data_IF_874484005161
#
_entry.id   IF_874484005161
#
_cell.length_a   1.000
_cell.length_b   1.000
_cell.length_c   1.000
_cell.angle_alpha   90.00
_cell.angle_beta   90.00
_cell.angle_gamma   90.00
#
_symmetry.space_group_name_H-M   'P 1'
#
loop_
_entity.id
_entity.type
_entity.pdbx_description
1 polymer ?
#
# COMPACT_ATOMS: atom_id res chain seq x y z
N UNK A 1 13.57 -5.27 -19.58
CA UNK A 1 14.32 -5.28 -18.53
C UNK A 1 12.87 -5.47 -17.39
N UNK A 2 12.98 -6.58 -16.33
CA UNK A 2 12.10 -6.46 -15.70
C UNK A 2 12.07 -5.52 -14.02
N UNK A 3 11.46 -5.00 -13.66
CA UNK A 3 11.20 -4.10 -12.36
C UNK A 3 11.69 -5.05 -11.32
N UNK A 4 12.96 -4.84 -10.48
CA UNK A 4 12.69 -5.71 -9.22
C UNK A 4 12.11 -4.72 -8.06
N UNK A 5 12.66 -3.59 -8.43
CA UNK A 5 11.67 -2.76 -6.99
C UNK A 5 11.34 -1.26 -7.79
N UNK A 6 10.10 -0.78 -6.79
CA UNK A 6 9.68 0.44 -7.11
C UNK A 6 9.38 1.15 -5.79
N UNK A 7 10.09 2.12 -5.59
CA UNK A 7 9.45 3.07 -4.70
C UNK A 7 8.46 4.01 -5.12
N UNK A 8 7.07 4.36 -4.77
CA UNK A 8 6.00 4.84 -4.55
C UNK A 8 5.95 6.12 -3.55
N UNK A 9 5.82 7.20 -3.77
CA UNK A 9 6.49 7.81 -2.46
C UNK A 9 4.94 8.41 -2.83
N UNK A 10 4.65 9.73 -1.10
CA UNK A 10 3.61 9.86 -0.80
C UNK A 10 2.13 9.57 -1.12
N UNK A 11 1.78 8.33 -0.74
CA UNK A 11 0.67 7.71 -0.79
C UNK A 11 -0.33 7.74 0.36
N UNK A 12 -1.76 8.06 0.06
CA UNK A 12 -2.17 8.35 1.53
C UNK A 12 -2.91 7.27 2.11
N UNK A 13 -2.85 7.43 3.61
CA UNK A 13 -3.17 6.30 4.60
C UNK A 13 -4.61 6.44 4.23
N UNK A 14 -5.42 5.76 3.76
CA UNK A 14 -6.99 5.68 3.92
C UNK A 14 -7.84 4.99 4.69
N UNK A 15 -9.34 5.11 5.15
CA UNK A 15 -9.58 3.66 5.61
C UNK A 15 -11.15 3.77 5.05
N UNK A 16 -11.57 2.18 4.87
CA UNK A 16 -13.11 2.17 4.55
C UNK A 16 -14.26 1.06 5.63
N UNK A 17 -15.19 1.06 5.47
CA UNK A 17 -15.93 0.23 6.57
C UNK A 17 -16.14 -0.94 5.33
N UNK A 18 -15.94 -2.32 5.78
CA UNK A 18 -16.81 -3.20 5.38
C UNK A 18 -17.17 -4.17 6.11
N UNK A 19 -18.46 -5.13 5.31
CA UNK A 19 -19.31 -6.03 6.30
C UNK A 19 -19.12 -6.73 7.95
N UNK A 20 -17.62 -6.50 7.93
CA UNK A 20 -17.02 -7.42 8.87
C UNK A 20 -15.79 -6.47 9.60
N UNK A 21 -16.16 -4.71 9.38
CA UNK A 21 -15.30 -4.01 10.37
C UNK A 21 -14.54 -2.77 8.97
N UNK A 22 -13.08 -2.43 9.16
CA UNK A 22 -12.67 -1.81 8.49
C UNK A 22 -11.32 -2.49 7.96
N UNK A 23 -11.01 -1.37 6.85
CA UNK A 23 -9.77 -1.96 6.33
C UNK A 23 -9.02 -0.80 5.75
N UNK A 24 -7.36 -0.23 6.12
CA UNK A 24 -6.47 0.43 5.65
C UNK A 24 -6.23 0.09 4.64
N UNK A 25 -5.71 1.36 4.01
CA UNK A 25 -5.67 1.04 2.38
C UNK A 25 -5.19 1.88 1.94
N UNK A 26 -3.64 1.95 0.78
CA UNK A 26 -3.29 3.39 0.01
C UNK A 26 -3.87 3.44 -1.34
N UNK A 27 -4.07 4.65 -2.09
CA UNK A 27 -4.17 3.99 -3.63
C UNK A 27 -3.27 4.35 -3.86
N UNK A 28 -2.70 3.57 -5.12
CA UNK A 28 -1.42 3.70 -6.15
C UNK A 28 -2.46 5.03 -7.29
N UNK A 29 -1.12 5.51 -7.79
CA UNK A 29 -1.29 6.62 -8.37
C UNK A 29 -1.37 6.11 -9.65
N UNK A 30 -2.02 6.38 -10.47
CA UNK A 30 -2.42 5.57 -11.76
C UNK A 30 -1.08 5.48 -12.56
N UNK A 31 0.22 6.30 -12.58
CA UNK A 31 0.62 6.42 -13.52
C UNK A 31 1.92 5.04 -12.87
N UNK A 32 1.48 4.75 -11.81
CA UNK A 32 2.35 3.36 -11.60
C UNK A 32 1.68 1.92 -11.64
N UNK A 33 0.57 1.88 -12.55
CA UNK A 33 -0.49 1.03 -12.39
C UNK A 33 0.58 -0.29 -13.19
N UNK A 34 0.49 0.09 -14.70
CA UNK A 34 1.18 -0.77 -15.32
C UNK A 34 2.53 -1.39 -15.05
N UNK A 35 3.18 -0.81 -14.18
CA UNK A 35 4.31 -1.63 -13.31
C UNK A 35 3.88 -2.67 -12.24
N UNK A 36 3.24 -2.55 -11.57
CA UNK A 36 2.73 -3.58 -10.23
C UNK A 36 1.36 -4.13 -10.42
N UNK A 37 0.65 -3.71 -11.79
CA UNK A 37 -0.79 -4.41 -11.96
C UNK A 37 -0.45 -5.98 -11.83
N UNK A 38 -1.86 -6.73 -11.46
CA UNK A 38 -1.54 -8.50 -11.70
C UNK A 38 -0.16 -9.16 -10.90
N UNK A 39 0.22 -8.80 -10.33
CA UNK A 39 1.88 -9.29 -9.25
C UNK A 39 1.51 -8.94 -8.30
N UNK A 40 2.07 -10.04 -7.10
CA UNK A 40 2.59 -10.21 -6.06
C UNK A 40 3.76 -9.67 -5.70
N UNK A 41 3.92 -8.75 -4.64
CA UNK A 41 5.00 -8.16 -4.58
C UNK A 41 5.40 -8.22 -2.72
N UNK A 42 6.28 -8.22 -2.33
CA UNK A 42 6.71 -8.04 -1.24
C UNK A 42 6.73 -6.49 -0.76
N UNK A 43 5.72 -5.72 0.28
CA UNK A 43 5.60 -4.12 0.26
C UNK A 43 6.39 -3.97 1.85
N UNK A 44 6.40 -2.85 1.66
CA UNK A 44 7.57 -2.27 2.74
C UNK A 44 6.73 -0.73 2.64
N UNK A 45 6.36 -0.01 3.86
CA UNK A 45 6.29 0.81 4.41
C UNK A 45 7.52 1.67 4.85
N UNK A 46 7.13 3.17 4.38
CA UNK A 46 8.50 3.82 5.02
C UNK A 46 7.66 4.97 5.50
N UNK A 47 8.18 5.55 7.03
CA UNK A 47 7.76 6.18 7.75
C UNK A 47 8.42 7.08 8.86
N UNK A 48 9.29 7.85 8.49
CA UNK A 48 9.76 8.83 8.92
C UNK A 48 11.58 8.34 8.96
N UNK A 49 11.38 7.50 7.83
CA UNK A 49 13.04 6.92 7.66
C UNK A 49 13.05 5.09 8.50
N UNK A 50 12.14 5.27 9.00
CA UNK A 50 11.64 3.72 9.20
C UNK A 50 10.61 2.78 8.55
N UNK A 51 11.30 1.81 8.38
CA UNK A 51 10.73 0.34 7.10
C UNK A 51 9.94 0.00 8.02
N UNK A 52 8.38 -0.33 7.57
CA UNK A 52 7.44 -1.19 8.38
C UNK A 52 6.85 -2.32 7.20
N UNK A 53 7.57 -3.65 7.41
CA UNK A 53 7.13 -4.47 6.26
C UNK A 53 5.58 -5.19 6.58
N UNK A 54 5.13 -4.95 5.03
CA UNK A 54 3.19 -4.92 5.53
C UNK A 54 3.66 -6.59 4.76
N UNK A 55 4.45 -7.28 4.00
CA UNK A 55 4.39 -8.74 3.76
C UNK A 55 4.06 -8.64 2.09
N UNK A 56 3.94 -9.71 1.72
CA UNK A 56 3.21 -10.10 0.53
C UNK A 56 1.64 -9.66 0.53
N UNK A 57 1.85 -8.77 -0.65
CA UNK A 57 0.60 -8.21 -1.46
C UNK A 57 0.50 -8.10 -2.40
N UNK A 58 -0.85 -8.18 -2.85
CA UNK A 58 -1.52 -7.95 -4.23
C UNK A 58 -1.83 -6.85 -4.95
N UNK A 59 -1.98 -5.10 -4.98
CA UNK A 59 -2.51 -4.30 -5.57
C UNK A 59 -3.51 -5.09 -6.27
N UNK A 60 -5.24 -4.13 -5.76
CA UNK A 60 -6.29 -4.83 -6.68
C UNK A 60 -7.05 -3.37 -6.93
N UNK A 61 -7.74 -3.74 -8.01
CA UNK A 61 -8.83 -2.78 -8.00
C UNK A 61 -10.00 -1.67 -7.00
N UNK A 62 -9.80 -0.74 -6.83
CA UNK A 62 -11.13 -0.23 -6.34
C UNK A 62 -11.50 0.86 -6.81
N UNK A 63 -12.45 0.94 -7.89
CA UNK A 63 -12.65 1.86 -8.81
C UNK A 63 -11.99 1.67 -10.14
N UNK A 64 -11.46 3.12 -10.26
CA UNK A 64 -10.64 3.20 -11.73
C UNK A 64 -8.85 2.73 -11.30
N UNK A 65 -8.58 3.19 -9.91
CA UNK A 65 -7.70 2.86 -9.37
C UNK A 65 -7.18 1.60 -9.09
N UNK A 66 -5.57 1.69 -8.59
CA UNK A 66 -5.60 0.48 -7.59
C UNK A 66 -5.47 0.94 -5.83
N UNK A 67 -5.45 -0.80 -5.12
CA UNK A 67 -5.50 0.04 -3.65
C UNK A 67 -4.42 -1.34 -3.33
N UNK A 68 -3.37 -1.13 -2.36
CA UNK A 68 -2.87 -1.87 -1.37
C UNK A 68 -3.39 -1.68 -0.24
N UNK A 69 -3.66 -3.13 0.40
CA UNK A 69 -4.04 -3.22 1.88
C UNK A 69 -3.46 -3.03 3.29
N UNK A 70 -3.29 -2.44 4.03
CA UNK A 70 -1.80 -2.42 5.16
C UNK A 70 -2.42 -3.35 6.34
N UNK A 71 -1.73 -4.00 6.84
CA UNK A 71 -2.05 -4.96 8.03
C UNK A 71 -2.39 -4.83 9.19
N UNK A 72 -3.80 -5.62 9.76
CA UNK A 72 -4.23 -5.05 10.97
C UNK A 72 -3.56 -5.06 12.40
N UNK A 73 -2.19 -6.00 11.81
CA UNK A 73 -1.55 -5.94 13.12
C UNK A 73 -0.69 -4.62 13.66
N UNK A 74 -0.96 -4.06 12.92
CA UNK A 74 -0.65 -2.50 13.14
C UNK A 74 -1.48 -1.06 13.21
N UNK A 75 -3.12 -1.97 13.33
CA UNK A 75 -4.02 -1.03 13.31
C UNK A 75 -4.10 0.25 14.26
N UNK A 76 -3.73 0.54 15.46
CA UNK A 76 -3.44 1.73 15.91
C UNK A 76 -2.80 2.47 15.32
N UNK A 77 -1.29 2.06 14.65
CA UNK A 77 -0.19 2.82 13.93
C UNK A 77 -1.29 3.68 12.60
N UNK A 78 -1.77 2.57 11.68
CA UNK A 78 -3.22 3.32 10.87
C UNK A 78 -3.66 4.63 10.82
N UNK A 79 -4.59 3.98 12.14
CA UNK A 79 -5.48 4.79 12.44
C UNK A 79 -5.07 6.16 12.71
N UNK A 80 -3.11 6.48 13.57
CA UNK A 80 -2.91 8.07 14.18
C UNK A 80 -2.37 8.68 12.22
N UNK A 81 -2.53 7.70 11.56
CA UNK A 81 -1.77 7.92 10.12
C UNK A 81 -2.99 9.00 8.82
N UNK A 82 -4.53 8.41 9.83
CA UNK A 82 -5.38 8.51 8.82
C UNK A 82 -5.14 9.98 7.75
N UNK A 83 -4.82 9.75 6.28
CA UNK A 83 -4.81 11.41 5.79
C UNK A 83 -3.53 11.65 5.72
N UNK A 84 -2.24 11.32 6.08
CA UNK A 84 -1.27 11.30 6.08
C UNK A 84 -0.64 10.26 5.27
N UNK A 85 0.79 10.60 4.80
CA UNK A 85 1.39 10.57 3.33
C UNK A 85 2.29 9.19 4.27
N UNK A 86 2.56 8.52 3.29
CA UNK A 86 3.79 7.42 3.86
C UNK A 86 4.53 7.11 2.07
N UNK A 87 5.76 6.78 1.80
CA UNK A 87 6.05 5.86 0.68
C UNK A 87 5.94 4.55 1.26
N UNK A 88 5.97 3.91 -0.13
CA UNK A 88 5.82 2.07 -0.51
C UNK A 88 6.79 1.45 -0.65
N UNK A 89 7.99 0.90 -0.77
CA UNK A 89 8.41 0.33 -0.96
C UNK A 89 7.85 -1.32 -2.03
N UNK A 90 8.11 -1.47 -3.04
CA UNK A 90 7.66 -2.59 -3.71
C UNK A 90 8.65 -3.84 -4.52
N UNK A 91 9.03 -4.40 -3.53
CA UNK A 91 10.09 -5.88 -4.33
C UNK A 91 9.27 -6.70 -4.53
N UNK A 92 9.98 -7.51 -5.75
CA UNK A 92 9.48 -8.29 -6.59
C UNK A 92 9.67 -9.90 -5.80
N UNK A 93 8.93 -10.71 -5.68
CA UNK A 93 8.99 -12.26 -5.19
C UNK A 93 8.83 -12.90 -6.22
#
# INVERSE_FOLDING_TARGET
>A
MEIQQLLIPKVTVSKMRKKNGHIYYVYIPQSYTEYIQYKKWNIIAVLNGKEIPLGPRSPFKHGNNLIVTLPLAYKDLWESLLGKEIDLIFLRI
#
